data_IF_460810315177
#
_entry.id   IF_460810315177
#
_cell.length_a   1.000
_cell.length_b   1.000
_cell.length_c   1.000
_cell.angle_alpha   90.00
_cell.angle_beta   90.00
_cell.angle_gamma   90.00
#
_symmetry.space_group_name_H-M   'P 1'
#
loop_
_entity.id
_entity.type
_entity.pdbx_description
1 polymer ?
#
# COMPACT_ATOMS: atom_id res chain seq x y z
N UNK A 1 6.06 11.31 3.59
CA UNK A 1 5.59 10.81 2.13
C UNK A 1 5.52 9.10 2.07
N UNK A 2 4.80 8.61 1.29
CA UNK A 2 4.71 7.36 1.00
C UNK A 2 4.91 6.98 -0.34
N UNK A 3 6.31 5.55 -0.76
CA UNK A 3 6.77 5.69 -1.34
C UNK A 3 5.99 3.72 -2.01
N UNK A 4 6.08 3.99 -3.22
CA UNK A 4 5.37 2.43 -3.58
C UNK A 4 6.13 2.01 -5.11
N UNK A 5 5.97 0.66 -5.27
CA UNK A 5 6.97 0.44 -6.25
C UNK A 5 8.24 -0.36 -5.86
N UNK A 6 9.37 -0.10 -7.24
CA UNK A 6 10.43 -0.27 -6.78
C UNK A 6 11.27 0.50 -5.58
N UNK A 7 11.61 0.46 -4.25
CA UNK A 7 12.55 1.67 -3.86
C UNK A 7 13.79 1.21 -4.02
N UNK A 8 14.55 0.22 -3.73
CA UNK A 8 15.94 -0.03 -3.94
C UNK A 8 16.30 -0.14 -5.75
N UNK A 9 17.54 0.39 -5.38
CA UNK A 9 18.34 0.07 -7.45
C UNK A 9 18.01 -1.61 -7.66
N UNK A 10 17.86 -1.54 -8.97
CA UNK A 10 17.80 -3.06 -9.63
C UNK A 10 19.01 -3.98 -9.64
N UNK A 11 20.22 -3.05 -9.29
CA UNK A 11 21.47 -3.79 -9.40
C UNK A 11 22.29 -3.81 -8.01
N UNK A 12 21.05 -3.91 -6.96
CA UNK A 12 21.61 -3.69 -5.65
C UNK A 12 22.28 -2.66 -5.01
N UNK A 13 22.78 -1.64 -5.77
CA UNK A 13 23.46 -0.72 -5.29
C UNK A 13 22.72 0.28 -3.79
N UNK A 14 23.46 0.14 -2.82
CA UNK A 14 22.87 1.53 -2.05
C UNK A 14 23.39 2.44 -1.95
N UNK A 15 24.25 3.03 -2.83
CA UNK A 15 25.32 4.55 -3.35
C UNK A 15 24.32 5.71 -2.65
N UNK A 16 22.90 5.60 -3.57
CA UNK A 16 22.06 7.03 -3.68
C UNK A 16 21.70 7.17 -2.29
N UNK A 17 21.53 5.65 -1.35
CA UNK A 17 20.57 6.28 0.48
C UNK A 17 22.16 5.67 0.79
N UNK A 18 23.72 5.59 0.99
CA UNK A 18 24.56 6.04 1.80
C UNK A 18 24.57 7.24 2.66
N UNK A 19 24.88 8.81 1.74
CA UNK A 19 24.58 10.04 2.12
C UNK A 19 23.79 9.64 3.62
N UNK A 20 22.78 9.20 3.44
CA UNK A 20 21.58 9.29 4.83
C UNK A 20 21.76 8.24 5.50
N UNK A 21 22.21 6.82 5.15
CA UNK A 21 22.57 5.87 6.23
C UNK A 21 23.75 6.59 7.25
N UNK A 22 24.81 7.17 6.26
CA UNK A 22 25.75 7.68 7.02
C UNK A 22 25.21 9.12 8.03
N UNK A 23 24.80 9.85 7.91
CA UNK A 23 23.83 10.64 8.14
C UNK A 23 23.70 12.04 8.10
N UNK A 24 25.56 11.82 6.84
CA UNK A 24 25.69 13.08 5.32
C UNK A 24 24.55 14.02 5.20
N UNK A 25 23.38 13.31 4.92
CA UNK A 25 22.21 14.05 4.47
C UNK A 25 21.36 13.64 5.51
N UNK A 26 19.95 14.57 5.24
CA UNK A 26 19.01 14.38 5.85
C UNK A 26 17.62 14.24 5.48
N UNK A 27 16.63 13.19 5.84
CA UNK A 27 15.95 12.96 4.70
C UNK A 27 14.05 14.45 5.23
N UNK A 28 14.05 14.95 4.85
CA UNK A 28 13.73 16.32 5.03
C UNK A 28 11.98 15.77 5.72
N UNK A 29 11.43 14.81 5.49
CA UNK A 29 10.05 14.77 5.58
C UNK A 29 10.03 13.40 6.00
N UNK A 30 9.15 12.76 7.19
CA UNK A 30 9.06 11.20 7.37
C UNK A 30 8.94 10.53 6.27
N UNK A 31 9.53 9.36 5.84
CA UNK A 31 8.95 8.63 5.04
C UNK A 31 8.97 7.27 4.71
N UNK A 32 7.87 6.97 4.23
CA UNK A 32 6.91 5.49 4.55
C UNK A 32 7.07 4.83 3.32
N UNK A 33 7.94 3.46 3.28
CA UNK A 33 7.93 2.87 1.71
C UNK A 33 7.45 1.55 1.65
N UNK A 34 7.05 0.80 0.93
CA UNK A 34 6.95 -0.53 0.66
C UNK A 34 8.10 -0.73 -0.33
N UNK A 35 7.95 -2.41 -0.59
CA UNK A 35 8.80 -2.89 -1.67
C UNK A 35 8.26 -3.76 -3.35
N UNK A 36 9.00 -3.64 -3.92
CA UNK A 36 8.14 -4.22 -5.11
C UNK A 36 8.87 -5.87 -5.47
N UNK A 37 9.19 -6.11 -6.31
CA UNK A 37 10.10 -7.73 -7.14
C UNK A 37 11.30 -7.41 -7.23
N UNK A 38 11.84 -6.26 -6.47
CA UNK A 38 13.32 -6.30 -6.23
C UNK A 38 14.26 -7.07 -6.56
N UNK A 39 15.31 -7.71 -6.81
CA UNK A 39 16.10 -8.98 -7.12
C UNK A 39 16.87 -9.38 -6.19
N UNK A 40 16.43 -10.41 -5.02
CA UNK A 40 17.49 -10.52 -3.96
C UNK A 40 18.48 -11.30 -4.29
N UNK A 41 18.69 -11.74 -5.26
CA UNK A 41 20.09 -12.49 -5.90
C UNK A 41 21.47 -10.93 -5.99
N UNK A 42 20.79 -9.94 -6.13
CA UNK A 42 21.49 -8.84 -6.24
C UNK A 42 21.61 -8.14 -4.89
N UNK A 43 21.01 -8.45 -3.98
CA UNK A 43 21.25 -7.79 -2.28
C UNK A 43 20.41 -6.52 -2.73
N UNK A 44 19.55 -5.94 -3.74
CA UNK A 44 19.26 -4.99 -3.58
C UNK A 44 17.97 -4.50 -2.42
N UNK A 45 17.19 -5.64 -1.52
CA UNK A 45 16.59 -5.22 -0.26
C UNK A 45 17.44 -6.00 0.80
N UNK A 46 18.64 -5.73 0.71
CA UNK A 46 19.57 -6.43 2.09
C UNK A 46 19.33 -5.32 3.15
N UNK A 47 19.24 -3.96 3.15
CA UNK A 47 19.05 -3.12 4.02
C UNK A 47 17.63 -3.85 4.84
N UNK A 48 17.04 -4.47 4.44
CA UNK A 48 15.29 -4.64 5.23
C UNK A 48 15.51 -6.45 5.60
N UNK A 49 16.59 -6.90 5.19
CA UNK A 49 16.38 -8.00 5.36
C UNK A 49 16.17 -8.87 7.05
N UNK A 50 16.37 -7.98 7.62
CA UNK A 50 16.35 -7.79 9.22
C UNK A 50 15.05 -7.23 9.79
N UNK A 51 14.24 -6.35 9.11
CA UNK A 51 13.58 -5.73 9.72
C UNK A 51 11.76 -6.34 8.54
N UNK A 52 11.80 -7.29 8.25
CA UNK A 52 10.65 -8.09 7.38
C UNK A 52 9.14 -7.54 7.49
N UNK A 53 9.37 -7.62 8.92
CA UNK A 53 7.88 -7.14 9.53
C UNK A 53 7.77 -5.37 9.72
N UNK A 54 8.63 -4.78 9.09
CA UNK A 54 9.00 -3.37 9.25
C UNK A 54 9.43 -2.49 10.06
N UNK A 55 10.31 -1.89 10.01
CA UNK A 55 11.44 -1.00 10.53
C UNK A 55 11.70 0.41 10.28
N UNK A 56 12.45 1.25 11.23
CA UNK A 56 13.34 2.63 10.36
C UNK A 56 14.67 2.31 10.13
N UNK A 57 15.06 2.27 8.74
CA UNK A 57 15.70 1.95 8.09
C UNK A 57 17.19 3.22 8.67
N UNK A 58 16.98 4.03 8.47
CA UNK A 58 17.64 5.54 9.01
C UNK A 58 16.67 6.86 9.26
N UNK A 59 16.92 7.71 10.26
CA UNK A 59 16.29 8.56 10.22
C UNK A 59 14.98 9.12 9.08
N UNK A 60 14.19 9.32 9.35
CA UNK A 60 12.84 9.44 9.12
C UNK A 60 12.78 8.79 7.56
N UNK A 61 13.04 7.40 7.73
CA UNK A 61 13.05 6.73 6.77
C UNK A 61 12.55 4.78 7.07
N UNK A 62 11.34 4.72 6.78
CA UNK A 62 11.02 3.71 7.52
C UNK A 62 9.88 2.52 6.31
N UNK A 63 10.65 1.63 6.53
CA UNK A 63 9.69 0.34 5.61
C UNK A 63 8.80 -0.08 6.44
N UNK A 64 7.63 -0.28 5.58
CA UNK A 64 6.51 -0.52 6.55
C UNK A 64 6.57 -2.27 6.56
N UNK A 65 7.06 -2.92 5.98
CA UNK A 65 7.17 -4.06 5.81
C UNK A 65 6.72 -5.15 5.22
N UNK A 66 6.60 -6.44 4.92
CA UNK A 66 5.92 -7.32 4.10
C UNK A 66 4.88 -7.06 3.88
N UNK A 67 3.79 -6.97 4.80
CA UNK A 67 2.33 -6.97 4.48
C UNK A 67 1.86 -6.52 5.64
N UNK A 68 0.53 -6.01 6.00
CA UNK A 68 -0.19 -5.76 6.86
C UNK A 68 -0.88 -4.32 7.24
N UNK A 69 -1.18 -3.84 8.53
CA UNK A 69 -1.69 -1.82 8.64
C UNK A 69 -1.41 -1.73 9.41
N UNK A 70 -0.86 -0.36 9.47
CA UNK A 70 -0.31 0.78 10.76
C UNK A 70 -1.17 1.38 10.78
N UNK A 71 -1.29 2.33 11.80
CA UNK A 71 -1.20 3.18 12.73
C UNK A 71 0.39 4.56 12.27
N UNK A 72 0.10 5.70 11.11
CA UNK A 72 1.16 6.48 11.24
C UNK A 72 1.36 7.09 12.16
N UNK A 73 2.13 7.84 12.80
CA UNK A 73 2.49 8.81 13.50
C UNK A 73 1.43 10.27 13.34
N UNK A 74 1.25 10.30 11.85
CA UNK A 74 0.40 11.53 11.38
C UNK A 74 -1.32 11.05 11.69
N UNK A 75 -1.24 10.20 12.00
CA UNK A 75 -2.54 9.08 12.47
C UNK A 75 -3.46 8.44 11.05
N UNK A 76 -2.54 8.52 10.30
CA UNK A 76 -3.10 7.78 8.89
C UNK A 76 -3.44 6.18 9.06
N UNK A 77 -4.15 5.73 8.66
CA UNK A 77 -4.39 4.27 8.81
C UNK A 77 -3.36 4.06 7.53
N UNK A 78 -3.12 3.05 7.35
CA UNK A 78 -2.37 2.67 6.06
C UNK A 78 -2.13 1.25 6.19
N UNK A 79 -2.82 0.66 5.33
CA UNK A 79 -3.01 -0.79 4.71
C UNK A 79 -1.81 -0.87 3.35
N UNK A 80 -0.82 -1.86 3.78
CA UNK A 80 0.45 -2.31 2.65
C UNK A 80 0.59 -3.65 2.26
N UNK A 81 1.23 -4.04 0.87
CA UNK A 81 1.16 -4.95 0.81
C UNK A 81 2.83 -4.20 -0.26
N UNK A 82 4.03 -5.45 -0.11
CA UNK A 82 5.34 -5.16 -0.43
C UNK A 82 5.49 -7.10 -1.46
N UNK A 83 6.36 -6.71 -2.54
CA UNK A 83 6.14 -7.49 -3.11
C UNK A 83 5.64 -7.76 -4.38
N UNK A 84 5.84 -8.74 -5.22
CA UNK A 84 5.01 -8.71 -6.70
C UNK A 84 4.40 -10.37 -6.79
N UNK A 85 2.94 -10.50 -7.54
CA UNK A 85 2.60 -11.55 -7.71
C UNK A 85 3.18 -12.61 -8.20
N UNK A 86 3.54 -13.95 -7.50
CA UNK A 86 3.66 -15.10 -8.36
C UNK A 86 3.00 -15.89 -7.95
N UNK A 87 1.84 -16.88 -9.34
CA UNK A 87 1.39 -17.88 -8.95
C UNK A 87 1.52 -18.85 -8.75
N UNK A 88 3.19 -19.66 -8.83
CA UNK A 88 3.43 -20.73 -8.01
C UNK A 88 3.96 -20.62 -6.73
N UNK A 89 3.85 -19.54 -6.54
CA UNK A 89 4.77 -18.82 -4.67
C UNK A 89 3.35 -18.47 -3.92
N UNK A 90 2.33 -17.52 -4.74
CA UNK A 90 1.54 -17.23 -4.04
C UNK A 90 0.33 -18.56 -2.97
N UNK A 91 0.21 -19.81 -4.09
CA UNK A 91 -1.03 -20.76 -3.30
C UNK A 91 0.18 -22.02 -2.03
N UNK A 92 1.21 -21.87 -2.16
CA UNK A 92 2.04 -22.89 -1.94
C UNK A 92 2.18 -22.63 -0.57
N UNK A 93 2.39 -21.39 -0.14
CA UNK A 93 3.10 -20.64 1.27
C UNK A 93 2.07 -20.73 2.57
N UNK A 94 0.86 -21.14 2.04
CA UNK A 94 -0.09 -21.48 2.97
C UNK A 94 0.28 -22.55 4.20
N UNK A 95 0.99 -23.52 4.02
CA UNK A 95 1.28 -24.82 4.52
C UNK A 95 2.43 -24.72 4.87
N UNK A 96 3.90 -23.77 4.89
CA UNK A 96 5.03 -23.07 4.84
C UNK A 96 5.21 -21.90 5.54
N UNK A 97 4.28 -21.26 5.75
CA UNK A 97 3.65 -20.17 6.56
C UNK A 97 4.80 -20.02 7.75
N UNK A 98 4.70 -21.50 8.65
CA UNK A 98 5.54 -21.01 9.58
C UNK A 98 6.68 -21.25 9.61
N UNK A 99 7.45 -21.45 8.57
CA UNK A 99 9.00 -21.34 8.50
C UNK A 99 9.24 -20.24 7.35
N UNK A 100 9.11 -18.81 8.20
CA UNK A 100 9.53 -17.72 7.72
C UNK A 100 10.10 -16.91 8.27
N UNK A 101 11.32 -17.70 8.34
CA UNK A 101 12.52 -17.27 9.38
C UNK A 101 13.48 -17.13 7.57
N UNK A 102 13.26 -16.88 6.46
CA UNK A 102 14.38 -16.58 5.80
C UNK A 102 14.82 -15.66 5.95
N UNK A 103 16.38 -15.61 5.51
CA UNK A 103 17.59 -14.53 6.03
C UNK A 103 17.39 -13.77 5.31
N UNK A 104 16.36 -13.63 4.08
CA UNK A 104 16.53 -12.13 2.88
C UNK A 104 14.45 -12.26 2.63
N UNK A 105 14.32 -10.80 2.58
CA UNK A 105 13.07 -10.60 1.92
C UNK A 105 12.38 -11.18 0.57
N UNK A 106 11.32 -11.73 0.85
CA UNK A 106 10.92 -12.53 -0.53
C UNK A 106 10.35 -11.36 -1.54
N UNK A 107 10.33 -11.87 -2.70
CA UNK A 107 10.36 -10.26 -3.42
C UNK A 107 9.32 -10.42 -4.38
N UNK A 108 8.37 -11.77 -3.53
CA UNK A 108 6.43 -11.83 -3.91
C UNK A 108 5.63 -11.92 -2.38
N UNK A 109 4.71 -11.88 -2.45
CA UNK A 109 4.07 -11.97 -0.95
C UNK A 109 2.98 -13.38 -1.40
N UNK A 110 2.61 -13.66 -0.42
CA UNK A 110 1.67 -15.21 -0.55
C UNK A 110 0.21 -14.84 0.51
N UNK A 111 -0.64 -15.59 -0.25
CA UNK A 111 -1.88 -15.56 0.22
C UNK A 111 -2.38 -15.35 1.82
N UNK A 112 -1.42 -15.78 2.55
CA UNK A 112 -1.83 -15.49 3.92
C UNK A 112 -1.27 -14.04 4.60
N UNK A 113 -0.40 -13.08 3.67
CA UNK A 113 -0.13 -12.07 3.59
C UNK A 113 -1.32 -11.21 3.27
N UNK A 114 -2.12 -11.55 2.37
CA UNK A 114 -3.25 -10.91 1.60
C UNK A 114 -4.06 -11.01 2.17
N UNK A 115 -4.69 -12.39 3.26
CA UNK A 115 -5.43 -12.47 4.29
C UNK A 115 -5.15 -11.92 5.69
N UNK A 116 -4.03 -11.39 6.21
CA UNK A 116 -3.53 -10.65 7.11
C UNK A 116 -3.83 -9.48 6.64
N UNK A 117 -3.84 -8.89 5.61
CA UNK A 117 -4.07 -7.29 5.35
C UNK A 117 -6.07 -7.43 5.14
N UNK A 118 -6.51 -8.13 4.90
CA UNK A 118 -8.03 -8.38 5.06
C UNK A 118 -8.30 -8.14 6.46
N UNK A 119 -7.82 -9.24 7.18
CA UNK A 119 -8.15 -9.15 8.61
C UNK A 119 -7.70 -8.15 9.57
N UNK A 120 -6.86 -7.39 9.51
CA UNK A 120 -5.80 -6.36 9.89
C UNK A 120 -7.09 -4.94 9.77
N UNK A 121 -6.86 -4.89 8.21
CA UNK A 121 -8.15 -3.87 7.72
C UNK A 121 -9.61 -3.38 8.20
N UNK A 122 -9.97 -4.68 8.05
CA UNK A 122 -11.56 -4.77 9.00
C UNK A 122 -11.13 -4.89 10.84
N UNK A 123 -10.63 -4.77 11.42
CA UNK A 123 -10.31 -4.58 12.78
C UNK A 123 -10.30 -6.17 13.79
N UNK A 124 -10.20 -7.07 13.17
CA UNK A 124 -9.87 -8.34 13.79
C UNK A 124 -11.33 -8.87 13.85
N UNK A 125 -11.38 -10.26 13.56
CA UNK A 125 -12.63 -10.78 13.28
C UNK A 125 -12.64 -11.64 14.59
N UNK A 126 -11.83 -11.95 15.06
CA UNK A 126 -11.80 -13.21 16.83
C UNK A 126 -11.52 -12.63 17.66
N UNK A 127 -12.02 -11.10 18.04
CA UNK A 127 -12.44 -11.36 19.21
C UNK A 127 -11.55 -9.89 20.35
N UNK A 128 -10.24 -9.95 19.80
CA UNK A 128 -9.22 -9.11 20.39
C UNK A 128 -9.47 -7.52 19.28
N UNK A 129 -10.16 -6.86 19.78
CA UNK A 129 -10.46 -5.11 19.34
C UNK A 129 -9.57 -4.39 19.19
N UNK A 130 -8.94 -4.75 17.81
CA UNK A 130 -8.03 -3.93 16.97
C UNK A 130 -8.87 -2.62 16.99
N UNK A 131 -9.38 -1.96 17.63
CA UNK A 131 -9.58 -0.92 17.91
C UNK A 131 -9.47 0.67 16.88
N UNK A 132 -7.80 0.41 16.88
CA UNK A 132 -7.37 1.09 15.80
C UNK A 132 -7.39 0.95 14.40
N UNK A 133 -8.40 0.58 14.09
CA UNK A 133 -8.78 0.65 12.35
C UNK A 133 -10.63 -0.15 12.28
N UNK A 134 -11.42 -0.58 13.35
CA UNK A 134 -12.46 -0.86 13.47
C UNK A 134 -13.62 -0.30 13.11
N UNK A 135 -13.38 1.13 13.46
CA UNK A 135 -14.29 1.93 12.81
C UNK A 135 -14.78 2.56 11.12
N UNK A 136 -13.71 2.32 10.15
CA UNK A 136 -14.34 2.91 9.40
C UNK A 136 -13.27 2.11 8.28
N UNK A 137 -12.20 1.51 8.12
CA UNK A 137 -11.32 0.69 7.16
C UNK A 137 -9.56 1.66 7.28
N UNK A 138 -9.17 1.40 5.84
CA UNK A 138 -8.14 2.55 5.87
C UNK A 138 -8.27 3.54 4.77
N UNK A 139 -7.01 4.34 5.63
CA UNK A 139 -6.89 5.77 4.83
C UNK A 139 -6.35 5.68 3.55
N UNK A 140 -5.58 5.16 3.60
CA UNK A 140 -4.68 4.32 2.13
C UNK A 140 -4.39 3.02 2.03
N UNK A 141 -4.57 2.43 1.05
CA UNK A 141 -4.22 0.92 0.26
C UNK A 141 -2.87 1.33 -0.51
N UNK A 142 -1.44 0.83 0.13
CA UNK A 142 -0.43 0.63 -0.70
C UNK A 142 0.25 -0.54 -1.34
N UNK A 143 0.15 -0.81 -2.27
CA UNK A 143 0.51 -2.03 -3.30
C UNK A 143 1.60 -1.55 -4.37
N UNK A 144 2.75 -2.43 -4.42
CA UNK A 144 3.52 -2.22 -5.46
C UNK A 144 2.98 -2.23 -7.10
N UNK A 145 2.88 -3.44 -7.18
CA UNK A 145 1.65 -4.09 -8.54
C UNK A 145 0.24 -3.29 -8.84
N UNK A 146 -0.35 -3.08 -9.34
CA UNK A 146 -1.86 -3.17 -10.14
C UNK A 146 -2.57 -4.10 -9.54
N UNK A 147 -3.79 -4.47 -9.86
CA UNK A 147 -5.04 -5.27 -9.81
C UNK A 147 -5.23 -5.78 -11.69
N UNK A 148 -5.01 -7.01 -11.50
CA UNK A 148 -5.47 -7.60 -13.02
C UNK A 148 -6.64 -6.71 -13.92
N UNK A 149 -7.71 -6.57 -13.23
CA UNK A 149 -9.22 -5.95 -13.49
C UNK A 149 -8.88 -4.23 -13.36
N UNK A 150 -7.88 -4.06 -13.42
CA UNK A 150 -7.43 -2.45 -14.00
C UNK A 150 -8.50 -1.52 -14.70
N UNK A 151 -8.58 -2.36 -15.95
CA UNK A 151 -8.90 -2.09 -17.42
C UNK A 151 -10.50 -1.79 -17.26
N UNK A 152 -11.20 -2.58 -16.08
CA UNK A 152 -12.34 -2.30 -16.18
C UNK A 152 -13.02 -0.93 -15.31
N UNK A 153 -12.02 -0.47 -14.95
CA UNK A 153 -12.45 0.95 -14.51
C UNK A 153 -11.98 1.97 -15.46
N UNK A 154 -11.49 1.59 -16.72
CA UNK A 154 -11.37 2.42 -17.95
C UNK A 154 -12.55 2.84 -18.63
N UNK A 155 -12.78 4.55 -18.65
CA UNK A 155 -14.02 4.97 -19.27
C UNK A 155 -13.73 4.49 -21.20
N UNK A 156 -15.02 4.29 -22.24
CA UNK A 156 -14.26 3.88 -23.33
C UNK A 156 -13.57 4.50 -24.18
N UNK A 157 -13.36 5.72 -23.91
CA UNK A 157 -13.10 6.46 -24.61
C UNK A 157 -11.25 6.85 -24.71
N UNK A 158 -10.90 6.39 -23.12
CA UNK A 158 -9.58 5.92 -22.29
C UNK A 158 -8.70 5.31 -23.03
N UNK A 159 -7.30 5.37 -24.06
CA UNK A 159 -6.42 4.68 -23.99
C UNK A 159 -6.00 3.75 -22.91
N UNK A 160 -6.23 2.46 -23.68
CA UNK A 160 -5.01 1.80 -21.94
C UNK A 160 -4.02 2.48 -21.36
N UNK A 161 -3.77 2.47 -20.29
CA UNK A 161 -2.31 3.64 -19.75
C UNK A 161 -1.23 2.17 -19.95
N UNK A 162 -1.26 0.68 -19.62
CA UNK A 162 -0.14 -0.10 -20.30
C UNK A 162 0.22 -0.52 -21.41
N UNK A 163 -0.66 0.07 -22.54
CA UNK A 163 -0.80 -0.34 -23.74
C UNK A 163 0.62 -0.42 -25.02
N UNK A 164 1.42 -0.23 -23.69
CA UNK A 164 2.92 -0.21 -24.15
C UNK A 164 3.73 -0.82 -23.37
N UNK A 165 3.07 -1.11 -22.20
CA UNK A 165 3.87 -2.22 -21.07
C UNK A 165 4.18 -3.42 -22.11
N UNK A 166 5.40 -4.15 -21.63
CA UNK A 166 6.15 -4.86 -21.79
C UNK A 166 6.12 -6.30 -21.21
N UNK A 167 5.13 -6.30 -19.81
CA UNK A 167 5.59 -6.86 -18.74
C UNK A 167 4.23 -6.92 -18.38
N UNK A 168 3.35 -8.06 -18.31
CA UNK A 168 2.66 -8.27 -17.50
C UNK A 168 2.46 -8.64 -15.87
N UNK A 169 2.64 -7.88 -15.34
CA UNK A 169 2.67 -7.66 -13.79
C UNK A 169 1.52 -7.49 -13.02
N UNK A 170 0.76 -7.33 -13.48
CA UNK A 170 -1.15 -7.61 -13.17
C UNK A 170 -1.20 -8.81 -12.18
N UNK A 171 -1.84 -7.94 -10.58
CA UNK A 171 -2.07 -9.18 -9.33
C UNK A 171 -3.51 -9.41 -9.42
N UNK A 172 -4.10 -10.58 -9.60
CA UNK A 172 -5.03 -11.40 -8.64
C UNK A 172 -5.52 -10.77 -7.44
N UNK A 173 -4.59 -10.67 -6.57
CA UNK A 173 -4.48 -10.90 -5.09
C UNK A 173 -4.73 -9.28 -4.81
N UNK A 174 -4.05 -8.16 -5.64
CA UNK A 174 -4.30 -6.69 -5.24
C UNK A 174 -5.96 -6.60 -5.86
N UNK A 175 -6.14 -6.90 -7.39
CA UNK A 175 -7.67 -6.97 -6.77
C UNK A 175 -8.67 -7.33 -5.69
N UNK A 176 -8.03 -8.54 -5.48
CA UNK A 176 -9.07 -8.80 -4.05
C UNK A 176 -8.97 -7.65 -3.01
N UNK A 177 -7.45 -7.09 -1.98
CA UNK A 177 -7.81 -6.50 -1.80
C UNK A 177 -8.48 -4.81 -2.08
N UNK A 178 -8.53 -4.78 -3.42
CA UNK A 178 -9.16 -3.76 -3.83
C UNK A 178 -10.69 -3.62 -3.82
N UNK A 179 -11.04 -4.81 -3.41
CA UNK A 179 -12.21 -5.74 -3.39
C UNK A 179 -12.48 -5.66 -1.46
N UNK A 180 -11.46 -6.08 -0.88
CA UNK A 180 -12.42 -6.55 0.36
C UNK A 180 -11.81 -5.55 1.15
N UNK A 181 -10.82 -4.85 0.52
CA UNK A 181 -10.35 -3.37 1.82
C UNK A 181 -11.20 -2.16 1.85
N UNK A 182 -11.76 -1.58 2.92
CA UNK A 182 -12.32 0.22 2.97
C UNK A 182 -11.44 0.79 2.95
N UNK A 183 -10.69 1.06 1.33
CA UNK A 183 -9.90 1.59 1.46
C UNK A 183 -10.02 3.39 1.15
N UNK A 184 -9.58 4.67 1.24
CA UNK A 184 -10.20 5.74 0.46
C UNK A 184 -9.20 6.09 -0.60
N UNK A 185 -8.48 5.62 -0.54
CA UNK A 185 -6.93 5.94 -1.30
C UNK A 185 -6.12 4.40 -1.50
N UNK A 186 -6.20 3.88 -2.92
CA UNK A 186 -4.76 2.85 -3.42
C UNK A 186 -4.53 3.58 -4.17
N UNK A 187 -2.90 2.90 -3.86
CA UNK A 187 -1.79 3.64 -4.56
C UNK A 187 -0.97 2.63 -5.08
N UNK A 188 -0.25 2.72 -6.30
CA UNK A 188 0.54 1.38 -6.85
C UNK A 188 1.59 2.35 -7.83
N UNK A 189 2.69 1.33 -8.24
CA UNK A 189 3.53 1.97 -9.05
C UNK A 189 4.80 0.76 -10.48
N UNK A 190 4.83 -0.38 -9.81
CA UNK A 190 5.71 -1.45 -10.68
C UNK A 190 5.63 -0.95 -11.82
N UNK A 191 4.17 -0.63 -12.31
CA UNK A 191 3.81 -0.76 -13.86
C UNK A 191 4.49 0.64 -14.37
N UNK A 192 4.92 1.25 -13.72
CA UNK A 192 5.42 2.57 -14.07
C UNK A 192 4.91 3.59 -15.06
N UNK A 193 3.44 3.65 -15.15
CA UNK A 193 2.30 4.34 -16.05
C UNK A 193 1.71 5.55 -14.86
N UNK A 194 1.28 6.95 -15.10
CA UNK A 194 0.25 7.32 -14.43
C UNK A 194 -0.98 7.07 -15.07
N UNK A 195 -1.71 6.60 -14.28
CA UNK A 195 -3.38 6.56 -14.24
C UNK A 195 -3.93 6.90 -12.94
N UNK A 196 -5.06 7.73 -13.35
CA UNK A 196 -6.07 8.09 -12.08
C UNK A 196 -7.39 8.21 -12.37
N UNK A 197 -7.91 6.87 -12.94
CA UNK A 197 -9.36 6.86 -13.03
C UNK A 197 -10.51 7.67 -12.36
N UNK A 198 -11.56 7.64 -12.38
CA UNK A 198 -12.73 7.96 -11.45
C UNK A 198 -12.71 7.24 -10.35
N UNK A 199 -13.15 7.61 -9.03
CA UNK A 199 -13.49 6.39 -8.01
C UNK A 199 -13.61 5.33 -8.24
N UNK A 200 -13.43 4.05 -8.11
CA UNK A 200 -14.44 2.87 -8.32
C UNK A 200 -14.85 2.47 -6.68
N UNK A 201 -16.06 1.88 -7.19
CA UNK A 201 -16.52 1.33 -6.26
C UNK A 201 -16.20 -0.37 -6.12
N UNK A 202 -16.32 -0.55 -4.42
CA UNK A 202 -16.32 -1.81 -4.36
C UNK A 202 -17.68 -1.98 -3.29
N UNK A 203 -18.49 -3.40 -2.82
CA UNK A 203 -19.50 -3.04 -1.47
C UNK A 203 -18.88 -2.58 -0.47
N UNK A 204 -17.98 -1.74 -0.15
CA UNK A 204 -17.15 -1.47 1.26
C UNK A 204 -16.91 -0.22 0.72
N UNK A 205 -16.71 0.44 0.20
CA UNK A 205 -16.39 1.72 0.03
C UNK A 205 -15.73 2.46 -1.27
N UNK A 206 -16.03 4.09 -1.71
CA UNK A 206 -15.41 4.33 -2.99
C UNK A 206 -14.13 4.76 -2.78
N UNK A 207 -13.03 4.07 -3.83
CA UNK A 207 -11.63 4.16 -3.72
C UNK A 207 -11.06 4.76 -4.74
N UNK A 208 -10.45 6.11 -4.91
CA UNK A 208 -9.61 6.66 -5.53
C UNK A 208 -8.22 5.87 -5.60
N UNK A 209 -8.26 5.39 -6.71
CA UNK A 209 -6.98 4.89 -7.30
C UNK A 209 -5.65 5.63 -7.64
N UNK A 210 -4.51 5.80 -7.90
CA UNK A 210 -3.73 6.46 -8.37
C UNK A 210 -2.39 5.33 -8.73
N UNK A 211 -2.49 5.28 -10.15
CA UNK A 211 -1.56 4.06 -10.60
C UNK A 211 -0.12 5.58 -10.85
N UNK A 212 1.30 5.41 -10.61
CA UNK A 212 2.12 6.08 -10.73
C UNK A 212 3.61 6.15 -11.63
N UNK A 213 3.70 7.08 -12.20
CA UNK A 213 4.92 6.83 -13.21
C UNK A 213 6.40 6.33 -12.43
N UNK A 214 7.36 6.41 -13.28
CA UNK A 214 8.88 6.03 -12.68
C UNK A 214 9.53 7.23 -12.31
N UNK A 215 10.04 7.74 -11.13
CA UNK A 215 10.73 8.69 -10.92
C UNK A 215 11.88 8.90 -11.83
N UNK A 216 11.90 10.06 -12.64
CA UNK A 216 12.44 10.32 -13.31
C UNK A 216 12.64 9.84 -14.43
N UNK A 217 11.29 9.51 -15.12
CA UNK A 217 10.83 8.86 -16.63
C UNK A 217 11.46 9.85 -17.78
N UNK A 218 11.91 9.27 -18.91
CA UNK A 218 11.91 10.48 -20.49
C UNK A 218 10.65 10.69 -20.59
N UNK A 219 9.49 10.71 -20.27
CA UNK A 219 8.03 11.01 -21.01
C UNK A 219 7.56 12.04 -20.21
N UNK A 220 7.69 12.08 -18.82
CA UNK A 220 7.37 12.88 -18.06
C UNK A 220 6.33 12.89 -17.24
N UNK A 221 6.32 11.26 -16.88
CA UNK A 221 4.76 10.98 -16.27
C UNK A 221 4.79 11.27 -14.90
N UNK A 222 3.52 11.79 -14.53
CA UNK A 222 3.83 11.33 -12.86
C UNK A 222 4.02 10.88 -12.02
N UNK A 223 5.07 10.85 -11.52
CA UNK A 223 5.49 9.74 -10.38
C UNK A 223 5.57 10.59 -8.87
N UNK A 224 4.69 11.30 -8.58
CA UNK A 224 4.23 12.01 -7.41
C UNK A 224 2.94 12.72 -7.46
N UNK A 225 1.98 12.75 -6.59
CA UNK A 225 0.53 13.06 -6.55
C UNK A 225 0.52 13.56 -4.85
N UNK A 226 -0.05 14.44 -4.50
CA UNK A 226 0.01 14.77 -2.92
C UNK A 226 -1.92 15.06 -2.87
N UNK A 227 -2.14 14.21 -1.69
CA UNK A 227 -3.45 14.20 -1.16
C UNK A 227 -3.57 14.54 -0.01
N UNK A 228 -4.74 15.59 0.02
CA UNK A 228 -4.88 16.24 1.31
C UNK A 228 -5.82 15.01 2.03
N UNK A 229 -5.74 14.06 3.01
CA UNK A 229 -6.36 13.06 3.70
C UNK A 229 -6.55 13.54 5.12
N UNK A 230 -7.64 13.87 5.59
CA UNK A 230 -8.42 13.82 7.12
C UNK A 230 -8.48 12.26 7.24
N UNK A 231 -7.98 11.96 8.69
CA UNK A 231 -7.52 10.51 8.90
C UNK A 231 -8.86 9.79 9.07
N UNK A 232 -9.61 8.68 8.43
CA UNK A 232 -10.93 7.97 8.45
C UNK A 232 -11.34 7.74 10.04
N UNK A 233 -10.57 7.71 10.84
CA UNK A 233 -10.69 7.70 12.60
C UNK A 233 -11.17 8.91 12.94
N UNK A 234 -11.05 10.28 12.51
CA UNK A 234 -11.10 11.34 12.92
C UNK A 234 -12.53 11.94 12.21
N UNK A 235 -12.44 11.45 11.39
CA UNK A 235 -14.53 11.49 10.08
C UNK A 235 -15.27 10.60 10.88
N UNK A 236 -15.00 9.29 11.59
CA UNK A 236 -16.11 8.74 11.82
C UNK A 236 -16.50 9.35 13.26
N UNK A 237 -15.06 10.03 13.91
CA UNK A 237 -15.23 10.75 15.35
C UNK A 237 -16.26 12.30 15.15
N UNK A 238 -15.59 12.59 14.16
CA UNK A 238 -16.48 14.48 13.36
C UNK A 238 -18.03 13.87 13.32
N UNK A 239 -18.36 12.47 12.08
CA UNK A 239 -19.63 12.41 12.36
C UNK A 239 -20.79 11.79 13.36
N UNK A 240 -19.59 11.09 14.56
CA UNK A 240 -20.55 10.76 15.81
C UNK A 240 -21.26 12.15 16.43
N UNK A 241 -19.85 12.76 16.53
CA UNK A 241 -20.23 14.19 17.15
C UNK A 241 -21.42 15.17 16.75
N UNK A 242 -21.69 15.16 15.76
CA UNK A 242 -22.47 16.01 14.83
C UNK A 242 -23.91 14.75 14.56
N UNK A 243 -24.05 13.19 14.32
CA UNK A 243 -25.31 12.69 14.79
C UNK A 243 -25.71 12.89 16.40
N UNK A 244 -24.91 13.31 16.94
CA UNK A 244 -25.77 13.44 18.37
C UNK A 244 -26.58 14.74 19.05
N UNK A 245 -26.31 15.54 17.68
CA UNK A 245 -27.33 16.66 18.37
C UNK A 245 -28.45 17.18 17.41
N UNK A 246 -28.66 15.75 16.64
CA UNK A 246 -30.13 16.08 16.54
C UNK A 246 -31.35 15.18 17.43
N UNK A 247 -30.89 14.74 18.36
CA UNK A 247 -31.57 14.49 19.68
C UNK A 247 -32.66 15.84 19.77
N UNK A 248 -32.62 17.07 19.69
CA UNK A 248 -33.62 18.08 20.03
C UNK A 248 -34.58 18.33 19.65
N UNK A 249 -35.54 17.72 20.72
CA UNK A 249 -36.61 18.40 20.50
C UNK A 249 -38.00 18.51 19.70
N UNK A 250 -38.27 17.29 19.52
CA UNK A 250 -40.21 16.87 19.22
C UNK A 250 -40.89 16.67 20.08
N UNK A 251 -40.90 17.91 20.43
CA UNK A 251 -42.67 17.74 21.50
C UNK A 251 -43.01 19.06 21.07
N UNK A 252 -44.62 18.91 20.71
CA UNK A 252 -45.74 19.97 20.89
C UNK A 252 -45.55 20.93 20.42
N UNK A 253 -46.83 21.63 20.04
CA UNK A 253 -48.16 21.59 19.79
C UNK A 253 -49.03 20.40 18.85
#
# INVERSE_FOLDING_TARGET
>A
MLCVGRFFAPDGCSDALMPYLTSEKRISVPTYFITGDEDPGKGSTSLVDDIQDGGEVCKNLTFLGRAGAKRLPCGLSVAYLSGAYKPDKYALDAAFAGRRNAKTLAPHYISSDVDEIVRAARGGEDGEENEEFSLAGVDVLLTAEWGEKFDALLPDTMSHPLASATEDNLSPAVTRLATEVAARYHVAGTEGAYFAPPPYRNALHATRFYGLGKVGNAAGAKSLVAVAVTPTAQLALDAARTGARDGGDACTP
#
